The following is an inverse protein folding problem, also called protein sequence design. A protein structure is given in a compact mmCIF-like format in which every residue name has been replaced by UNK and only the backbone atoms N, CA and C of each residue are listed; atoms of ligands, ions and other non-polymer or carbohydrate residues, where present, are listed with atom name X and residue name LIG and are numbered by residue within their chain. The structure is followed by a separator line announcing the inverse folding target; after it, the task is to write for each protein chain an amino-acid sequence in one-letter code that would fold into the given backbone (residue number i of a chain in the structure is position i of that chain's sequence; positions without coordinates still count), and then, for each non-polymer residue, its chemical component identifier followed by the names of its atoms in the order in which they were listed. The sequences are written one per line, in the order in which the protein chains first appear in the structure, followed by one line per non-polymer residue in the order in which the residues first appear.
data_IF_852205151592
#
_entry.id   IF_852205151592
#
_cell.length_a   1.000
_cell.length_b   1.000
_cell.length_c   1.000
_cell.angle_alpha   90.00
_cell.angle_beta   90.00
_cell.angle_gamma   90.00
#
_symmetry.space_group_name_H-M   'P 1'
#
loop_
_entity.id
_entity.type
_entity.pdbx_description
1 polymer ?
#
# COMPACT_ATOMS: atom_id res chain seq x y z
N UNK A 1 11.84 8.50 -7.38
CA UNK A 1 11.09 9.72 -6.54
C UNK A 1 9.71 8.93 -6.75
N UNK A 2 9.50 9.23 -4.81
CA UNK A 2 8.04 9.24 -4.75
C UNK A 2 6.95 9.87 -5.23
N UNK A 3 7.42 11.10 -5.32
CA UNK A 3 6.24 12.48 -5.77
C UNK A 3 5.84 12.37 -7.11
N UNK A 4 6.19 11.52 -8.33
CA UNK A 4 5.68 11.20 -8.93
C UNK A 4 4.61 9.57 -9.32
N UNK A 5 4.65 9.08 -7.67
CA UNK A 5 3.55 7.44 -7.61
C UNK A 5 2.25 8.07 -8.01
N UNK A 6 1.73 7.12 -8.90
CA UNK A 6 0.38 8.00 -9.41
C UNK A 6 0.23 8.30 -10.71
N UNK A 7 1.33 8.65 -11.24
CA UNK A 7 1.32 9.40 -13.08
C UNK A 7 1.96 8.40 -13.91
N UNK A 8 2.79 8.08 -13.20
CA UNK A 8 3.54 6.69 -14.16
C UNK A 8 2.85 5.45 -14.03
N UNK A 9 2.03 5.04 -13.01
CA UNK A 9 1.32 3.94 -12.90
C UNK A 9 0.20 3.53 -13.96
N UNK A 10 -0.15 2.26 -14.44
CA UNK A 10 -1.23 1.96 -15.10
C UNK A 10 -2.29 2.04 -14.52
N UNK A 11 -3.44 2.14 -14.82
CA UNK A 11 -4.95 1.46 -13.81
C UNK A 11 -4.68 0.49 -13.23
N UNK A 12 -3.99 -0.40 -14.09
CA UNK A 12 -3.78 -1.96 -13.29
C UNK A 12 -2.99 -1.80 -12.13
N UNK A 13 -1.80 -1.16 -12.66
CA UNK A 13 -0.73 -0.64 -11.25
C UNK A 13 -1.68 -0.39 -9.94
N UNK A 14 -2.31 0.95 -10.26
CA UNK A 14 -3.21 1.81 -8.99
C UNK A 14 -4.05 0.70 -8.16
N UNK A 15 -4.86 -0.53 -9.73
CA UNK A 15 -5.88 -1.61 -8.91
C UNK A 15 -5.09 -2.29 -7.35
N UNK A 16 -3.74 -2.84 -8.31
CA UNK A 16 -2.99 -3.53 -7.08
C UNK A 16 -2.79 -2.76 -6.25
N UNK A 17 -2.07 -1.99 -5.93
CA UNK A 17 -2.24 -0.69 -5.15
C UNK A 17 -3.11 -0.93 -4.20
N UNK A 18 -4.53 -0.42 -4.73
CA UNK A 18 -6.11 -0.48 -3.80
C UNK A 18 -5.90 -2.05 -3.25
N UNK A 19 -5.97 -3.08 -3.74
CA UNK A 19 -6.28 -4.00 -3.17
C UNK A 19 -5.13 -4.40 -1.83
N UNK A 20 -3.88 -4.39 -2.06
CA UNK A 20 -2.74 -4.67 -1.48
C UNK A 20 -3.16 -3.78 -0.03
N UNK A 21 -3.86 -2.80 -0.48
CA UNK A 21 -3.71 -1.56 0.60
C UNK A 21 -5.49 -2.14 1.44
N UNK A 22 -6.08 -2.55 0.90
CA UNK A 22 -7.68 -2.81 1.41
C UNK A 22 -7.51 -3.77 2.29
N UNK A 23 -6.70 -4.96 1.61
CA UNK A 23 -5.33 -6.56 2.65
C UNK A 23 -5.41 -5.94 3.64
N UNK A 24 -4.52 -4.78 3.65
CA UNK A 24 -4.05 -4.07 4.75
C UNK A 24 -4.90 -3.38 5.97
N UNK A 25 -5.61 -2.90 5.34
CA UNK A 25 -6.59 -2.52 6.31
C UNK A 25 -7.94 -3.66 7.04
N UNK A 26 -8.24 -4.73 6.10
CA UNK A 26 -8.87 -5.63 6.75
C UNK A 26 -7.59 -6.72 7.60
N UNK A 27 -6.35 -6.99 7.17
CA UNK A 27 -5.72 -7.54 8.47
C UNK A 27 -5.80 -7.19 9.65
N UNK A 28 -5.71 -8.22 10.73
CA UNK A 28 -5.83 -7.89 12.02
C UNK A 28 -4.70 -7.46 12.60
N UNK A 29 -5.04 -6.26 13.37
CA UNK A 29 -3.98 -5.81 13.82
C UNK A 29 -3.51 -5.65 15.15
N UNK A 30 -1.99 -5.42 15.65
CA UNK A 30 -2.19 -5.27 17.00
C UNK A 30 -2.35 -3.65 17.79
N UNK A 31 -3.29 -3.67 18.56
CA UNK A 31 -3.17 -2.08 18.96
C UNK A 31 -2.19 -1.58 20.03
N UNK A 32 -1.94 -2.32 20.08
CA UNK A 32 -0.48 -1.99 21.26
C UNK A 32 0.83 -1.98 20.99
N UNK A 33 1.30 -2.41 19.94
CA UNK A 33 2.30 -1.86 19.31
C UNK A 33 2.05 -1.75 18.01
N UNK A 34 2.60 -0.50 17.35
CA UNK A 34 2.04 0.00 16.12
C UNK A 34 3.43 -0.80 15.14
N UNK A 35 4.82 -1.07 15.62
CA UNK A 35 5.68 -1.48 14.89
C UNK A 35 5.41 -2.73 14.43
N UNK A 36 5.14 -3.61 15.23
CA UNK A 36 4.62 -4.68 15.05
C UNK A 36 3.59 -4.80 14.54
N UNK A 37 2.46 -4.11 14.60
CA UNK A 37 1.11 -4.31 13.46
C UNK A 37 1.25 -3.96 11.97
N UNK A 38 1.83 -2.95 12.21
CA UNK A 38 2.08 -2.68 10.83
C UNK A 38 3.01 -3.79 9.78
N UNK A 39 3.93 -4.66 10.49
CA UNK A 39 4.45 -5.66 10.14
C UNK A 39 3.73 -6.79 10.04
N UNK A 40 2.60 -7.07 10.86
CA UNK A 40 1.80 -8.45 10.08
C UNK A 40 0.79 -7.73 9.65
N UNK A 41 0.28 -6.69 9.32
CA UNK A 41 -0.55 -6.42 8.40
C UNK A 41 0.46 -6.70 6.88
N UNK A 42 1.74 -5.86 7.06
CA UNK A 42 2.44 -6.28 5.55
C UNK A 42 2.53 -7.97 4.92
N UNK A 43 2.80 -8.65 6.17
CA UNK A 43 3.10 -10.10 5.91
C UNK A 43 1.23 -10.69 5.58
N UNK A 44 0.25 -10.02 6.03
CA UNK A 44 -0.72 -10.81 5.96
C UNK A 44 -1.35 -10.00 3.83
N UNK A 45 -0.65 -9.35 3.69
CA UNK A 45 -0.79 -9.12 2.39
C UNK A 45 0.27 -10.05 1.74
N UNK A 46 1.28 -10.01 2.21
CA UNK A 46 2.51 -11.06 1.39
C UNK A 46 1.84 -12.24 1.07
N UNK A 47 0.82 -12.99 2.11
CA UNK A 47 0.33 -14.14 1.81
C UNK A 47 -0.64 -13.96 1.23
N UNK A 48 -1.64 -13.36 1.09
CA UNK A 48 -2.66 -13.25 -0.04
C UNK A 48 -2.12 -12.59 -1.29
N UNK A 49 -1.44 -12.07 -1.74
CA UNK A 49 -1.12 -11.74 -2.95
C UNK A 49 -0.29 -12.56 -3.72
N UNK A 50 0.69 -13.69 -2.51
CA UNK A 50 1.71 -14.37 -2.88
C UNK A 50 2.90 -13.80 -3.38
N UNK A 51 3.15 -12.38 -2.80
CA UNK A 51 4.18 -11.63 -3.00
C UNK A 51 5.15 -11.63 -1.69
N UNK A 52 6.48 -11.46 -2.57
CA UNK A 52 7.28 -11.07 -1.28
C UNK A 52 7.25 -9.89 -0.18
N UNK A 53 7.27 -10.40 1.09
CA UNK A 53 7.13 -8.90 2.40
C UNK A 53 7.90 -7.76 1.64
N UNK A 54 8.89 -7.88 0.98
CA UNK A 54 9.69 -6.17 0.73
C UNK A 54 8.31 -5.70 -0.99
N UNK A 55 7.74 -6.63 -1.28
CA UNK A 55 6.87 -6.41 -3.06
C UNK A 55 5.60 -5.80 -2.00
N UNK A 56 5.04 -6.67 -1.55
CA UNK A 56 3.67 -6.01 0.12
C UNK A 56 3.84 -5.10 0.42
N UNK A 57 4.60 -4.51 1.19
CA UNK A 57 5.51 -3.11 1.65
C UNK A 57 5.33 -2.36 0.66
N UNK A 58 5.75 -2.57 -0.46
CA UNK A 58 6.26 -1.34 -1.61
C UNK A 58 5.04 -0.93 -2.39
N UNK A 59 3.91 -2.04 -2.60
CA UNK A 59 2.65 -1.30 -2.92
C UNK A 59 1.77 -1.11 -1.94
N UNK A 60 1.89 -1.31 -0.31
CA UNK A 60 1.22 -0.64 0.40
C UNK A 60 1.49 0.98 0.06
N UNK A 61 2.84 1.48 0.30
CA UNK A 61 4.05 2.36 0.83
C UNK A 61 3.42 2.99 -0.97
N UNK A 62 3.10 2.75 -1.71
CA UNK A 62 2.72 3.16 -3.21
C UNK A 62 1.98 4.00 -3.04
N UNK A 63 0.42 2.90 -2.58
CA UNK A 63 -0.87 3.57 -2.33
C UNK A 63 -0.34 4.70 -1.63
N UNK A 64 0.17 4.55 -0.27
CA UNK A 64 0.06 5.66 1.14
C UNK A 64 0.75 7.34 0.31
N UNK A 65 1.42 6.43 -0.97
CA UNK A 65 2.44 8.26 -1.27
C UNK A 65 1.18 8.73 -2.57
N UNK A 66 0.63 7.78 -3.37
CA UNK A 66 -0.54 8.16 -4.04
C UNK A 66 -1.61 8.56 -3.74
N UNK A 67 -2.11 8.45 -2.76
CA UNK A 67 -3.21 9.24 -1.75
C UNK A 67 -2.75 10.37 -1.20
N UNK A 68 -1.56 10.56 -1.20
CA UNK A 68 -0.64 11.92 -0.57
C UNK A 68 -0.97 12.75 -1.35
N UNK A 69 -0.27 12.21 -3.09
CA UNK A 69 0.14 13.05 -3.84
C UNK A 69 -1.72 13.81 -4.39
N UNK A 70 -2.69 12.72 -4.45
CA UNK A 70 -4.03 13.12 -4.43
C UNK A 70 -4.30 14.35 -3.64
N UNK A 71 -4.46 14.30 -2.61
CA UNK A 71 -4.67 15.18 -1.65
C UNK A 71 -3.74 16.52 -1.75
N UNK A 72 -2.18 16.50 -2.72
CA UNK A 72 -1.68 17.64 -2.72
C UNK A 72 -1.93 17.95 -4.56
N UNK A 73 -3.22 17.48 -4.85
CA UNK A 73 -3.64 17.69 -6.27
C UNK A 73 -2.15 17.78 -7.59
N UNK A 74 -1.61 17.09 -6.99
CA UNK A 74 -0.18 16.54 -8.19
C UNK A 74 -1.10 15.34 -8.96
N UNK A 75 -1.57 14.96 -8.65
CA UNK A 75 -2.43 13.47 -9.67
C UNK A 75 -3.66 13.05 -8.92
N UNK A 76 -4.27 12.74 -10.04
CA UNK A 76 -5.70 12.41 -10.10
C UNK A 76 -6.09 10.92 -9.41
N UNK A 77 -7.31 10.67 -8.73
CA UNK A 77 -7.42 9.26 -8.35
C UNK A 77 -7.59 8.56 -9.38
#
# INVERSE_FOLDING_TARGET
MPELRGVQATDDVKAEWTRAYEIYLSAPGDRYDKKNDRTARIDSVAKELQLTRKQAKRRVRNYEAWQRNISKKLVSP
#
